data_IF_699770811804
#
_entry.id   IF_699770811804
#
_cell.length_a   1.000
_cell.length_b   1.000
_cell.length_c   1.000
_cell.angle_alpha   90.00
_cell.angle_beta   90.00
_cell.angle_gamma   90.00
#
_symmetry.space_group_name_H-M   'P 1'
#
loop_
_entity.id
_entity.type
_entity.pdbx_description
1 polymer ?
#
# COMPACT_ATOMS: atom_id res chain seq x y z
N UNK A 1 -3.18 -4.10 4.97
CA UNK A 1 -3.97 -4.10 3.23
C UNK A 1 -3.44 -4.24 2.20
N UNK A 2 -3.50 -5.21 1.57
CA UNK A 2 -3.27 -5.64 0.03
C UNK A 2 -4.08 -4.30 -0.86
N UNK A 3 -2.96 -4.03 -1.26
CA UNK A 3 -3.59 -3.04 -2.71
C UNK A 3 -3.15 -3.35 -4.15
N UNK A 4 -3.17 -2.69 -4.99
CA UNK A 4 -2.68 -3.48 -6.33
C UNK A 4 -2.61 -1.87 -7.02
N UNK A 5 -1.30 -1.72 -7.46
CA UNK A 5 -1.00 -0.84 -8.74
C UNK A 5 -0.40 -0.71 -10.10
N UNK A 6 -1.02 -0.75 -11.23
CA UNK A 6 -0.77 -0.97 -12.50
C UNK A 6 0.35 -0.39 -13.13
N UNK A 7 1.34 -1.58 -13.71
CA UNK A 7 2.35 -1.41 -14.04
C UNK A 7 2.85 -0.42 -15.22
N UNK A 8 2.06 -0.01 -15.95
CA UNK A 8 2.14 0.53 -17.16
C UNK A 8 2.02 2.21 -16.71
N UNK A 9 1.17 2.58 -15.68
CA UNK A 9 0.74 4.23 -15.82
C UNK A 9 0.60 4.12 -13.80
N UNK A 10 1.29 3.31 -12.99
CA UNK A 10 1.55 3.48 -11.55
C UNK A 10 0.56 3.72 -10.86
N UNK A 11 -0.54 4.06 -11.57
CA UNK A 11 -2.17 3.99 -10.49
C UNK A 11 -2.49 3.22 -9.88
N UNK A 12 -2.35 3.57 -8.57
CA UNK A 12 -3.11 2.79 -7.75
C UNK A 12 -4.35 2.28 -8.13
N UNK A 13 -4.65 1.13 -7.57
CA UNK A 13 -6.27 0.27 -8.03
C UNK A 13 -6.55 -0.31 -6.98
N UNK A 14 -8.13 -0.18 -6.69
CA UNK A 14 -8.69 -0.81 -5.75
C UNK A 14 -9.24 -2.14 -6.43
N UNK A 15 -8.96 -3.61 -5.92
CA UNK A 15 -8.90 -4.62 -6.56
C UNK A 15 -9.45 -5.09 -7.74
N UNK A 16 -9.74 -4.46 -8.91
CA UNK A 16 -9.89 -4.60 -10.58
C UNK A 16 -8.95 -5.47 -11.09
N UNK A 17 -9.22 -6.36 -12.06
CA UNK A 17 -8.76 -6.85 -12.98
C UNK A 17 -8.16 -6.08 -14.00
N UNK A 18 -8.65 -4.85 -13.78
CA UNK A 18 -8.25 -3.94 -15.30
C UNK A 18 -8.26 -2.46 -14.90
N UNK A 19 -7.34 -1.89 -15.20
CA UNK A 19 -6.92 -0.71 -14.91
C UNK A 19 -7.96 0.48 -15.62
N UNK A 20 -8.17 0.98 -14.30
CA UNK A 20 -9.51 2.68 -14.98
C UNK A 20 -8.91 3.25 -15.98
N UNK A 21 -7.71 3.72 -16.02
CA UNK A 21 -6.90 4.78 -16.54
C UNK A 21 -6.24 4.41 -17.32
N UNK A 22 -5.38 3.41 -17.79
CA UNK A 22 -5.00 2.90 -19.03
C UNK A 22 -5.60 1.53 -19.88
N UNK A 23 -6.34 0.78 -19.23
CA UNK A 23 -7.29 -0.24 -19.26
C UNK A 23 -5.98 -2.04 -19.61
N UNK A 24 -5.17 -1.50 -19.11
CA UNK A 24 -4.38 -2.69 -18.95
C UNK A 24 -4.79 -3.59 -17.84
N UNK A 25 -4.06 -5.23 -17.44
CA UNK A 25 -4.13 -6.33 -17.07
C UNK A 25 -3.03 -6.25 -15.64
N UNK A 26 -2.01 -5.03 -16.18
CA UNK A 26 -0.92 -5.75 -15.86
C UNK A 26 -0.83 -4.91 -14.47
N UNK A 27 -0.74 -5.86 -13.01
CA UNK A 27 -0.54 -5.30 -11.67
C UNK A 27 0.21 -5.98 -10.87
N UNK A 28 1.05 -5.30 -9.83
CA UNK A 28 2.10 -5.87 -8.88
C UNK A 28 0.74 -5.53 -7.35
N UNK A 29 0.71 -6.18 -6.57
CA UNK A 29 0.30 -6.34 -5.34
C UNK A 29 1.71 -5.62 -4.17
N UNK A 30 1.37 -4.75 -3.45
CA UNK A 30 1.88 -4.26 -2.33
C UNK A 30 1.12 -4.41 -1.64
N UNK A 31 2.22 -5.42 -0.21
CA UNK A 31 1.17 -5.60 0.87
C UNK A 31 2.18 -4.29 1.72
N UNK A 32 1.11 -3.51 2.56
CA UNK A 32 1.43 -2.71 3.60
C UNK A 32 1.16 -3.05 4.68
N UNK A 33 2.13 -3.41 5.81
CA UNK A 33 2.01 -3.49 6.90
C UNK A 33 2.17 -2.34 7.87
N UNK A 34 1.19 -2.18 8.30
CA UNK A 34 1.20 -0.84 9.18
C UNK A 34 1.53 -1.15 10.46
N UNK A 35 2.77 -0.82 10.94
CA UNK A 35 3.49 -0.69 12.10
C UNK A 35 2.97 0.06 13.20
N UNK A 36 2.41 0.13 14.24
CA UNK A 36 1.30 1.29 15.17
C UNK A 36 3.38 1.30 16.56
N UNK A 37 3.82 1.78 16.16
CA UNK A 37 4.89 2.29 17.34
C UNK A 37 4.23 3.14 18.28
N UNK A 38 3.72 2.32 19.05
CA UNK A 38 3.53 2.75 20.44
C UNK A 38 4.74 3.73 21.54
N UNK A 39 4.50 4.84 21.16
CA UNK A 39 5.20 5.92 21.93
C UNK A 39 5.33 4.93 23.43
N UNK A 40 6.45 4.10 23.64
CA UNK A 40 7.40 3.64 25.01
C UNK A 40 7.30 5.11 25.80
N UNK A 41 6.45 4.98 26.75
CA UNK A 41 6.44 6.07 27.93
C UNK A 41 8.85 6.24 28.20
N UNK A 42 8.80 7.56 27.78
CA UNK A 42 10.46 7.47 28.42
C UNK A 42 10.32 7.62 29.62
N UNK A 43 10.46 6.73 30.37
CA UNK A 43 10.78 6.61 31.78
C UNK A 43 12.43 7.56 31.83
N UNK A 44 12.58 8.52 31.58
CA UNK A 44 13.86 9.51 31.78
C UNK A 44 13.46 8.92 33.79
N UNK A 45 14.91 8.25 34.17
CA UNK A 45 14.52 8.31 35.77
C UNK A 45 15.70 10.02 35.70
N UNK A 46 15.41 10.50 36.93
CA UNK A 46 16.27 11.69 37.99
C UNK A 46 15.61 11.58 39.13
#
# INVERSE_FOLDING_TARGET
MEKKYCLHCQTLCSEENVCKVCGKQEFCSLIIKVQYQSEKDSKTNY
#
